data_IF_500633138854
#
_entry.id   IF_500633138854
#
_cell.length_a   1.000
_cell.length_b   1.000
_cell.length_c   1.000
_cell.angle_alpha   90.00
_cell.angle_beta   90.00
_cell.angle_gamma   90.00
#
_symmetry.space_group_name_H-M   'P 1'
#
loop_
_entity.id
_entity.type
_entity.pdbx_description
1 polymer ?
#
# COMPACT_ATOMS: atom_id res chain seq x y z
N UNK A 1 22.74 1.28 14.99
CA UNK A 1 22.56 0.69 13.84
C UNK A 1 21.61 -0.26 13.18
N UNK A 2 19.84 0.73 12.88
CA UNK A 2 18.98 -0.59 12.80
C UNK A 2 19.10 -1.55 11.85
N UNK A 3 19.33 -2.58 12.30
CA UNK A 3 18.71 -3.84 11.40
C UNK A 3 18.66 -3.44 9.50
N UNK A 4 18.57 -2.76 8.85
CA UNK A 4 18.45 -2.86 7.59
C UNK A 4 17.82 -3.85 6.59
N UNK A 5 18.05 -5.42 7.22
CA UNK A 5 17.62 -6.46 6.99
C UNK A 5 16.31 -6.27 6.34
N UNK A 6 15.97 -7.24 5.27
CA UNK A 6 14.51 -7.42 4.72
C UNK A 6 14.15 -9.20 5.72
N UNK A 7 13.17 -9.21 5.91
CA UNK A 7 12.43 -10.29 6.59
C UNK A 7 13.11 -11.36 5.37
N UNK A 8 13.31 -12.43 5.94
CA UNK A 8 14.26 -13.62 5.48
C UNK A 8 13.32 -13.97 3.94
N UNK A 9 12.07 -14.02 3.82
CA UNK A 9 11.11 -14.37 3.10
C UNK A 9 11.12 -12.78 1.95
N UNK A 10 11.14 -11.48 2.24
CA UNK A 10 11.16 -10.75 1.72
C UNK A 10 12.19 -10.61 0.76
N UNK A 11 13.65 -10.76 1.51
CA UNK A 11 14.52 -10.84 1.13
C UNK A 11 14.79 -12.07 -0.14
N UNK A 12 14.07 -13.46 0.11
CA UNK A 12 14.29 -14.17 -0.97
C UNK A 12 13.44 -13.76 -2.24
N UNK A 13 11.93 -12.88 -2.26
CA UNK A 13 11.61 -12.76 -3.35
C UNK A 13 12.19 -11.55 -3.53
N UNK A 14 12.69 -10.78 -3.18
CA UNK A 14 13.73 -9.49 -3.44
C UNK A 14 15.15 -9.97 -4.31
N UNK A 15 15.73 -10.84 -4.01
CA UNK A 15 16.79 -11.91 -4.59
C UNK A 15 16.52 -12.24 -5.90
N UNK A 16 15.36 -13.09 -5.70
CA UNK A 16 14.42 -13.62 -7.03
C UNK A 16 14.72 -13.05 -8.10
N UNK A 17 14.06 -11.40 -7.80
CA UNK A 17 14.09 -10.82 -9.46
C UNK A 17 15.18 -9.73 -9.15
N UNK A 18 16.31 -9.38 -8.44
CA UNK A 18 17.32 -8.66 -8.39
C UNK A 18 18.47 -9.34 -9.29
N UNK A 19 18.36 -8.96 -10.40
CA UNK A 19 19.60 -9.53 -11.08
C UNK A 19 21.04 -8.70 -11.46
N UNK A 20 21.18 -8.07 -10.56
CA UNK A 20 22.64 -7.15 -10.77
C UNK A 20 23.18 -6.79 -9.19
N UNK A 21 24.25 -6.77 -9.17
CA UNK A 21 24.91 -6.20 -7.99
C UNK A 21 24.19 -4.23 -7.40
N UNK A 22 23.71 -4.47 -7.78
CA UNK A 22 23.09 -3.10 -7.83
C UNK A 22 22.08 -3.04 -6.88
N UNK A 23 21.50 -4.05 -5.71
CA UNK A 23 19.97 -3.93 -5.46
C UNK A 23 19.36 -3.73 -5.12
N UNK A 24 18.64 -3.17 -6.86
CA UNK A 24 17.64 -2.60 -6.95
C UNK A 24 17.09 -3.11 -8.28
N UNK A 25 15.54 -2.88 -7.82
CA UNK A 25 14.67 -3.55 -9.07
C UNK A 25 14.48 -2.34 -9.87
N UNK A 26 14.69 -2.72 -11.03
CA UNK A 26 13.70 -1.56 -12.14
C UNK A 26 12.44 -1.61 -12.33
N UNK A 27 11.66 -0.86 -12.47
CA UNK A 27 10.01 -0.80 -12.65
C UNK A 27 9.62 -2.22 -13.32
N UNK A 28 9.98 -2.83 -14.38
CA UNK A 28 9.83 -4.05 -14.99
C UNK A 28 9.81 -5.07 -14.36
N UNK A 29 11.03 -5.34 -13.65
CA UNK A 29 11.11 -6.45 -12.64
C UNK A 29 10.60 -6.36 -11.15
N UNK A 30 10.31 -4.90 -10.90
CA UNK A 30 9.10 -4.96 -9.60
C UNK A 30 7.57 -5.06 -10.13
N UNK A 31 7.05 -4.83 -11.37
CA UNK A 31 5.94 -5.51 -11.77
C UNK A 31 5.65 -6.65 -11.94
N UNK A 32 6.70 -7.31 -12.47
CA UNK A 32 6.54 -8.94 -12.22
C UNK A 32 6.57 -9.23 -10.83
N UNK A 33 7.33 -9.35 -9.98
CA UNK A 33 7.67 -9.48 -8.65
C UNK A 33 6.00 -9.30 -7.66
N UNK A 34 5.45 -8.08 -7.94
CA UNK A 34 4.05 -8.08 -7.47
C UNK A 34 3.13 -8.41 -8.49
N UNK A 35 3.02 -8.78 -9.08
CA UNK A 35 1.77 -9.67 -10.20
C UNK A 35 2.49 -11.57 -9.59
N UNK A 36 3.64 -11.68 -9.75
CA UNK A 36 3.96 -13.06 -9.12
C UNK A 36 3.62 -13.53 -8.10
N UNK A 37 3.97 -13.03 -6.89
CA UNK A 37 4.29 -12.86 -5.49
C UNK A 37 2.81 -12.37 -4.65
N UNK A 38 2.58 -11.68 -5.30
CA UNK A 38 1.68 -10.33 -4.40
C UNK A 38 0.35 -10.92 -5.33
N UNK A 39 0.30 -11.41 -6.11
CA UNK A 39 -1.40 -11.42 -7.37
C UNK A 39 -2.03 -10.27 -7.51
N UNK A 40 -1.53 -9.01 -7.77
CA UNK A 40 -1.76 -7.83 -8.09
C UNK A 40 -2.32 -7.89 -10.10
N UNK A 41 -2.88 -7.39 -10.23
CA UNK A 41 -2.60 -6.92 -11.94
C UNK A 41 -1.32 -6.16 -12.16
N UNK A 42 -1.24 -5.91 -13.36
CA UNK A 42 -0.11 -4.79 -13.79
C UNK A 42 -0.66 -3.76 -13.32
N UNK A 43 -1.81 -2.95 -13.73
CA UNK A 43 -2.32 -1.51 -13.29
C UNK A 43 -1.80 -1.12 -12.23
N UNK A 44 -2.31 -2.20 -10.86
CA UNK A 44 -2.31 -2.13 -9.21
C UNK A 44 -0.38 -2.18 -8.93
N UNK A 45 -0.15 -3.20 -9.68
CA UNK A 45 1.63 -3.43 -9.76
C UNK A 45 2.13 -1.97 -9.87
N UNK A 46 1.55 -1.33 -10.93
CA UNK A 46 2.66 -0.08 -11.35
C UNK A 46 2.03 0.92 -10.53
N UNK A 47 1.19 0.89 -9.76
CA UNK A 47 0.88 2.12 -8.90
C UNK A 47 1.33 2.05 -7.89
N UNK A 48 1.48 0.19 -7.17
CA UNK A 48 2.16 0.07 -6.07
C UNK A 48 3.65 1.08 -6.39
N UNK A 49 4.49 0.54 -7.31
CA UNK A 49 5.47 1.08 -7.98
C UNK A 49 6.07 2.29 -7.97
N UNK A 50 5.22 3.31 -8.53
CA UNK A 50 4.92 4.34 -8.24
C UNK A 50 4.51 5.29 -7.09
N UNK A 51 4.26 4.51 -5.98
CA UNK A 51 3.78 4.96 -4.91
C UNK A 51 5.12 4.78 -3.79
N UNK A 52 6.05 3.71 -3.99
CA UNK A 52 7.05 3.08 -3.47
C UNK A 52 7.97 3.75 -3.60
N UNK A 53 7.88 4.16 -5.10
CA UNK A 53 8.97 5.01 -5.63
C UNK A 53 9.43 6.12 -5.18
N UNK A 54 10.02 6.35 -4.38
CA UNK A 54 10.05 7.91 -3.21
C UNK A 54 11.01 8.79 -4.27
N UNK A 55 12.17 8.11 -4.17
CA UNK A 55 13.57 8.79 -4.95
C UNK A 55 12.86 8.79 -7.15
N UNK A 56 11.74 8.44 -7.06
CA UNK A 56 11.32 8.61 -8.44
C UNK A 56 12.40 8.06 -9.50
N UNK A 57 13.29 7.45 -8.87
CA UNK A 57 14.59 6.85 -9.98
C UNK A 57 14.28 6.03 -10.88
N UNK A 58 12.81 5.20 -11.14
CA UNK A 58 12.50 4.23 -11.74
C UNK A 58 12.86 2.92 -11.45
N UNK A 59 13.32 2.63 -9.98
CA UNK A 59 14.13 1.69 -9.61
C UNK A 59 13.48 1.07 -8.23
N UNK A 60 12.88 0.21 -7.66
CA UNK A 60 12.60 0.16 -6.11
C UNK A 60 14.14 -0.78 -5.51
N UNK A 61 14.10 0.24 -4.51
CA UNK A 61 15.42 -0.13 -3.70
C UNK A 61 14.82 -0.96 -2.80
N UNK A 62 15.67 -1.93 -2.06
CA UNK A 62 15.93 -2.97 -0.88
C UNK A 62 14.87 -2.39 0.04
N UNK A 63 15.23 -0.77 0.44
CA UNK A 63 14.57 0.15 1.66
C UNK A 63 12.95 0.08 1.12
N UNK A 64 12.74 0.55 0.40
CA UNK A 64 11.49 0.82 -0.41
C UNK A 64 10.78 -0.55 -0.67
N UNK A 65 11.15 -1.30 -1.53
CA UNK A 65 10.32 -2.97 -0.86
C UNK A 65 10.37 -3.17 -0.04
N UNK A 66 11.37 -3.37 1.54
CA UNK A 66 11.22 -3.26 3.29
C UNK A 66 9.65 -2.30 3.53
N UNK A 67 9.48 -1.45 2.96
CA UNK A 67 8.33 -0.45 3.48
C UNK A 67 7.05 -1.20 2.75
N UNK A 68 7.35 -1.49 1.55
CA UNK A 68 5.92 -2.02 0.95
C UNK A 68 5.77 -3.51 1.42
N UNK A 69 6.77 -4.19 1.86
CA UNK A 69 6.17 -5.37 2.27
C UNK A 69 6.00 -5.40 4.19
N UNK A 70 6.84 -4.70 4.46
CA UNK A 70 5.98 -4.28 5.91
C UNK A 70 4.38 -4.26 6.32
N UNK A 71 4.22 -2.98 5.41
CA UNK A 71 3.23 -2.21 5.49
C UNK A 71 2.39 -2.93 4.92
N UNK A 72 2.53 -3.39 3.89
CA UNK A 72 1.34 -3.75 2.80
C UNK A 72 1.55 -5.28 2.23
N UNK A 73 2.36 -5.95 2.62
CA UNK A 73 2.74 -7.19 1.79
C UNK A 73 2.02 -8.09 1.78
N UNK A 74 1.28 -8.63 3.09
CA UNK A 74 -0.09 -9.43 2.97
C UNK A 74 -1.62 -8.92 2.99
N UNK A 75 -1.81 -7.59 2.92
CA UNK A 75 -2.62 -6.63 2.33
C UNK A 75 -3.02 -6.31 1.29
N UNK A 76 -1.78 -6.34 0.19
CA UNK A 76 -2.22 -5.77 -0.73
C UNK A 76 -2.90 -6.27 -1.77
N UNK A 77 -3.02 -7.19 -1.73
CA UNK A 77 -4.73 -7.51 -2.95
C UNK A 77 -6.03 -6.87 -2.16
N UNK A 78 -5.99 -7.14 -1.25
CA UNK A 78 -7.33 -6.64 0.10
C UNK A 78 -7.51 -5.02 0.04
N UNK A 79 -6.11 -4.23 0.24
CA UNK A 79 -6.50 -2.85 -0.42
C UNK A 79 -6.76 -3.03 -1.69
N UNK A 80 -6.52 -3.21 -2.61
CA UNK A 80 -6.49 -3.22 -4.08
C UNK A 80 -8.02 -3.49 -4.16
N UNK A 81 -8.35 -4.78 -3.60
CA UNK A 81 -10.24 -4.67 -3.76
C UNK A 81 -11.25 -3.47 -3.22
N UNK A 82 -10.48 -3.29 -2.04
CA UNK A 82 -11.46 -2.03 -1.47
C UNK A 82 -10.66 -1.24 -2.03
N UNK A 83 -10.17 -0.72 -2.52
CA UNK A 83 -9.88 0.43 -3.30
C UNK A 83 -10.85 0.59 -4.70
N UNK A 84 -11.11 -0.58 -5.33
CA UNK A 84 -11.81 -0.98 -6.55
C UNK A 84 -13.22 -0.95 -6.08
N UNK A 85 -13.83 -1.59 -5.11
CA UNK A 85 -14.83 -1.27 -4.55
C UNK A 85 -15.36 -0.07 -4.31
N UNK A 86 -14.81 0.95 -3.79
CA UNK A 86 -14.66 2.79 -3.65
C UNK A 86 -14.62 3.10 -5.31
N UNK A 87 -13.71 2.68 -5.86
CA UNK A 87 -13.76 3.32 -7.55
C UNK A 87 -15.05 2.90 -8.48
N UNK A 88 -15.41 2.04 -8.05
CA UNK A 88 -16.39 1.68 -8.77
C UNK A 88 -17.73 2.04 -8.64
N UNK A 89 -18.22 2.40 -7.72
CA UNK A 89 -19.10 3.27 -7.09
C UNK A 89 -19.25 4.38 -8.00
N UNK A 90 -18.63 5.02 -8.39
CA UNK A 90 -18.58 6.62 -9.14
C UNK A 90 -17.25 6.89 -8.66
N UNK A 91 -17.45 7.45 -10.92
CA UNK A 91 -16.10 8.08 -11.94
C UNK A 91 -15.28 9.31 -11.31
N UNK A 92 -15.79 9.92 -10.55
CA UNK A 92 -15.33 11.41 -10.58
C UNK A 92 -14.93 11.94 -9.41
N UNK A 93 -15.36 11.39 -8.11
CA UNK A 93 -14.73 11.93 -7.02
C UNK A 93 -14.99 10.96 -5.71
N UNK A 94 -13.36 10.63 -5.47
CA UNK A 94 -13.11 10.14 -3.69
C UNK A 94 -13.32 11.14 -2.71
N UNK A 95 -14.91 10.79 -2.10
CA UNK A 95 -15.48 11.49 -1.19
C UNK A 95 -15.14 11.23 0.21
N UNK A 96 -14.95 11.60 1.36
CA UNK A 96 -14.90 11.51 2.56
C UNK A 96 -15.91 10.65 3.26
N UNK A 97 -16.84 10.75 2.73
CA UNK A 97 -18.16 10.03 3.45
C UNK A 97 -17.66 8.65 2.47
N UNK A 98 -17.51 8.04 1.35
CA UNK A 98 -17.34 6.68 0.80
C UNK A 98 -15.85 6.18 1.20
N UNK A 99 -14.81 7.31 1.61
CA UNK A 99 -13.81 6.40 2.91
C UNK A 99 -13.67 5.74 3.56
N UNK A 100 -14.86 6.29 4.39
CA UNK A 100 -15.30 6.06 5.33
C UNK A 100 -16.15 4.77 5.59
N UNK A 101 -17.36 4.72 4.68
CA UNK A 101 -17.93 3.00 4.58
C UNK A 101 -16.85 2.01 4.44
N UNK A 102 -16.45 2.35 3.83
CA UNK A 102 -15.01 1.34 3.26
C UNK A 102 -14.19 0.92 4.15
N UNK A 103 -13.68 2.14 4.92
CA UNK A 103 -12.73 2.09 5.51
C UNK A 103 -13.26 1.44 7.29
N UNK A 104 -14.25 1.30 7.31
CA UNK A 104 -14.92 1.04 8.75
C UNK A 104 -15.31 -0.47 8.58
N UNK A 105 -15.07 -1.46 7.37
CA UNK A 105 -14.94 -2.51 7.05
C UNK A 105 -13.71 -3.11 7.30
N UNK A 106 -12.60 -2.49 7.26
CA UNK A 106 -11.09 -3.03 7.21
C UNK A 106 -11.30 -3.13 8.66
N UNK A 107 -10.83 -4.64 9.01
CA UNK A 107 -10.41 -4.59 10.48
C UNK A 107 -8.73 -4.57 10.45
N UNK A 108 -8.49 -3.82 11.51
CA UNK A 108 -6.64 -3.90 11.83
C UNK A 108 -6.22 -5.35 11.87
N UNK A 109 -4.58 -5.02 12.30
CA UNK A 109 -3.68 -6.85 12.72
C UNK A 109 -4.63 -7.67 13.67
N UNK A 110 -5.72 -7.20 14.20
CA UNK A 110 -6.33 -8.00 15.97
C UNK A 110 -7.85 -7.61 15.21
N UNK A 111 -7.97 -8.30 14.04
CA UNK A 111 -9.23 -8.28 13.95
C UNK A 111 -10.50 -7.31 13.88
N UNK A 112 -10.26 -6.11 14.57
CA UNK A 112 -11.23 -5.43 15.19
C UNK A 112 -11.25 -4.05 14.50
N UNK A 113 -12.33 -3.62 14.02
CA UNK A 113 -12.54 -2.59 12.98
C UNK A 113 -12.03 -1.52 13.76
N UNK A 114 -11.28 -0.21 13.31
CA UNK A 114 -11.21 0.90 13.84
C UNK A 114 -12.72 1.84 14.47
N UNK A 115 -12.73 2.21 15.83
CA UNK A 115 -13.71 2.93 16.06
C UNK A 115 -14.04 4.22 15.35
N UNK A 116 -15.26 4.33 15.36
CA UNK A 116 -15.48 5.57 14.54
C UNK A 116 -14.96 6.97 14.76
N UNK A 117 -15.05 7.53 15.76
CA UNK A 117 -14.38 8.51 16.30
C UNK A 117 -12.42 8.80 15.83
N UNK A 118 -12.23 7.75 15.89
CA UNK A 118 -10.46 7.51 15.12
C UNK A 118 -10.51 7.48 14.00
N UNK A 119 -11.32 6.96 12.92
CA UNK A 119 -11.41 6.60 11.78
C UNK A 119 -11.53 7.93 10.84
N UNK A 120 -12.29 8.75 11.89
CA UNK A 120 -12.63 10.25 11.51
C UNK A 120 -12.08 11.15 11.00
N UNK A 121 -10.78 11.18 12.24
CA UNK A 121 -9.64 12.09 12.69
C UNK A 121 -8.44 11.57 12.07
N UNK A 122 -8.47 10.09 11.21
CA UNK A 122 -7.27 9.82 10.43
C UNK A 122 -7.76 10.11 9.24
N UNK A 123 -9.10 9.44 8.57
CA UNK A 123 -10.14 10.08 7.04
C UNK A 123 -9.53 11.49 7.31
N UNK A 124 -10.41 12.79 7.91
CA UNK A 124 -9.75 13.70 8.33
C UNK A 124 -8.81 14.37 8.03
N UNK A 125 -7.80 13.71 8.59
CA UNK A 125 -6.17 14.26 8.66
C UNK A 125 -5.61 14.01 7.26
N UNK A 126 -6.14 12.92 6.61
CA UNK A 126 -5.98 12.16 5.29
C UNK A 126 -6.34 12.68 3.84
N UNK A 127 -7.60 13.42 4.24
CA UNK A 127 -7.93 13.98 3.06
C UNK A 127 -7.76 15.69 3.01
N UNK A 128 -7.70 15.98 4.38
CA UNK A 128 -7.40 17.35 4.42
C UNK A 128 -8.37 18.26 3.96
N UNK A 129 -8.29 19.80 3.72
CA UNK A 129 -8.73 20.78 3.22
C UNK A 129 -9.86 20.32 2.37
N UNK A 130 -8.57 19.94 1.04
CA UNK A 130 -9.19 19.63 -0.32
C UNK A 130 -10.81 18.57 -0.61
N UNK A 131 -10.96 17.65 1.01
CA UNK A 131 -11.78 16.92 0.56
C UNK A 131 -11.84 15.96 -0.54
N UNK A 132 -10.75 15.53 -0.64
CA UNK A 132 -10.30 14.79 -1.87
C UNK A 132 -9.27 13.34 -1.16
N UNK A 133 -9.75 12.24 -1.50
CA UNK A 133 -8.87 11.85 -1.32
C UNK A 133 -8.04 10.81 -3.11
N UNK A 134 -7.33 10.70 -2.72
CA UNK A 134 -5.95 10.11 -3.37
C UNK A 134 -6.01 8.38 -3.53
N UNK A 135 -5.22 7.88 -4.24
CA UNK A 135 -5.03 6.35 -3.96
C UNK A 135 -3.63 6.16 -2.91
N UNK A 136 -2.83 7.28 -2.97
CA UNK A 136 -1.63 7.55 -1.96
C UNK A 136 -1.93 7.30 -0.86
N UNK A 137 -2.83 8.29 -0.52
CA UNK A 137 -3.61 8.87 0.86
C UNK A 137 -4.42 7.90 1.32
N UNK A 138 -4.99 7.26 0.35
CA UNK A 138 -5.78 6.13 0.96
C UNK A 138 -5.30 4.60 0.98
N UNK A 139 -3.80 4.34 0.78
CA UNK A 139 -2.98 3.64 0.97
C UNK A 139 -2.23 3.67 2.57
N UNK A 140 -2.22 5.21 2.81
CA UNK A 140 -1.39 5.69 4.03
C UNK A 140 -2.33 5.38 4.88
N UNK A 141 -4.05 5.53 4.79
CA UNK A 141 -4.88 5.74 6.05
C UNK A 141 -5.03 3.72 6.04
N UNK A 142 -4.89 3.04 5.23
CA UNK A 142 -5.43 1.73 4.93
C UNK A 142 -4.38 0.91 5.68
N UNK A 143 -3.03 1.44 5.59
CA UNK A 143 -1.83 0.88 6.23
C UNK A 143 -1.78 1.65 7.83
N UNK A 144 -2.45 2.78 8.46
CA UNK A 144 -2.17 3.49 9.60
C UNK A 144 -3.09 2.50 10.57
N UNK A 145 -4.20 1.70 9.86
CA UNK A 145 -5.86 0.94 10.05
C UNK A 145 -5.08 -0.28 10.26
N UNK A 146 -4.35 -0.92 9.12
CA UNK A 146 -3.72 -2.27 9.47
C UNK A 146 -3.16 -2.57 10.86
N UNK A 147 -2.16 -1.37 10.64
CA UNK A 147 -0.94 -1.07 11.53
C UNK A 147 -1.34 -0.70 12.88
N UNK A 148 -2.39 -0.40 13.20
CA UNK A 148 -3.23 0.29 14.07
C UNK A 148 -3.30 -0.65 15.46
N UNK A 149 -2.60 -1.11 16.07
CA UNK A 149 -2.91 -2.23 17.73
C UNK A 149 -3.32 -1.43 18.53
N UNK A 150 -4.69 -0.97 18.66
CA UNK A 150 -5.35 -1.16 19.93
C UNK A 150 -5.37 -1.00 20.79
#
# INVERSE_FOLDING_TARGET
>A
MASRKLPPEAQKIFDKYCHNFVMRLKKEDAIRMFTSDFKLTEKQAELMFEIYDIDKNGQLSQWEFKQFYTNLGDFAPELFDTFEKMRTDHKESLEFDKAWDVLKTVKNANGEVTKDSDLETLIKAAVGEEKKMDFGKFMNLFCRIKQSRS
#
